data_IF_955933692937
#
_entry.id   IF_955933692937
#
_cell.length_a   1.000
_cell.length_b   1.000
_cell.length_c   1.000
_cell.angle_alpha   90.00
_cell.angle_beta   90.00
_cell.angle_gamma   90.00
#
_symmetry.space_group_name_H-M   'P 1'
#
loop_
_entity.id
_entity.type
_entity.pdbx_description
1 polymer ?
#
# COMPACT_ATOMS: atom_id res chain seq x y z
N UNK A 1 21.34 -41.72 -11.78
CA UNK A 1 21.49 -40.42 -11.46
C UNK A 1 20.58 -39.54 -11.56
N UNK A 2 19.37 -39.38 -11.47
CA UNK A 2 18.83 -38.85 -10.18
C UNK A 2 18.50 -37.22 -10.34
N UNK A 3 17.61 -37.53 -10.74
CA UNK A 3 17.19 -35.69 -11.20
C UNK A 3 16.81 -35.26 -9.54
N UNK A 4 17.62 -33.94 -9.61
CA UNK A 4 17.23 -32.70 -8.33
C UNK A 4 16.51 -31.68 -8.97
N UNK A 5 15.65 -31.13 -7.94
CA UNK A 5 15.03 -30.10 -8.64
C UNK A 5 15.57 -28.81 -8.46
N UNK A 6 14.92 -27.91 -9.74
CA UNK A 6 15.55 -26.42 -10.08
C UNK A 6 15.23 -25.71 -8.90
N UNK A 7 16.70 -25.61 -7.94
CA UNK A 7 17.04 -24.29 -7.08
C UNK A 7 16.24 -23.23 -7.98
N UNK A 8 14.59 -23.00 -6.87
CA UNK A 8 13.84 -22.11 -7.20
C UNK A 8 14.34 -21.07 -6.32
N UNK A 9 15.95 -20.55 -5.95
CA UNK A 9 15.93 -19.56 -4.51
C UNK A 9 16.91 -18.37 -5.50
N UNK A 10 15.74 -17.98 -6.45
CA UNK A 10 15.83 -16.38 -7.09
C UNK A 10 14.36 -16.03 -6.41
N UNK A 11 14.43 -15.84 -5.37
CA UNK A 11 13.68 -14.91 -4.43
C UNK A 11 14.28 -14.42 -3.65
N UNK A 12 15.56 -13.30 -3.76
CA UNK A 12 16.35 -12.99 -2.92
C UNK A 12 16.62 -11.71 -3.63
N UNK A 13 16.19 -10.90 -4.36
CA UNK A 13 15.92 -9.51 -4.22
C UNK A 13 15.80 -8.94 -2.71
N UNK A 14 17.11 -8.62 -2.63
CA UNK A 14 17.86 -7.67 -2.34
C UNK A 14 17.60 -6.85 -1.22
N UNK A 15 18.19 -7.17 0.06
CA UNK A 15 18.63 -6.44 0.87
C UNK A 15 19.99 -5.74 1.16
N UNK A 16 19.76 -4.98 0.29
CA UNK A 16 20.57 -4.00 -0.31
C UNK A 16 20.04 -2.76 0.16
N UNK A 17 19.23 -1.71 0.92
CA UNK A 17 20.70 -0.99 1.62
C UNK A 17 20.62 0.04 1.32
N UNK A 18 19.53 1.15 1.43
CA UNK A 18 19.31 2.49 1.35
C UNK A 18 18.66 3.11 2.18
N UNK A 19 19.76 3.42 3.76
CA UNK A 19 19.50 4.52 4.57
C UNK A 19 18.49 5.55 3.95
N UNK A 20 17.04 4.99 3.79
CA UNK A 20 16.27 6.16 3.23
C UNK A 20 14.51 5.90 3.72
N UNK A 21 14.59 5.24 4.63
CA UNK A 21 13.38 4.45 5.50
C UNK A 21 13.71 6.24 6.32
N UNK A 22 13.82 6.71 6.23
CA UNK A 22 14.24 7.54 7.54
C UNK A 22 14.52 9.38 7.53
N UNK A 23 14.73 9.55 5.52
CA UNK A 23 14.79 10.99 5.29
C UNK A 23 13.87 11.74 4.58
N UNK A 24 12.70 10.95 4.35
CA UNK A 24 11.96 12.47 3.31
C UNK A 24 10.74 11.92 3.99
N UNK A 25 10.22 12.38 5.38
CA UNK A 25 9.67 13.12 6.42
C UNK A 25 9.60 13.96 5.74
N UNK A 26 9.64 14.94 4.11
CA UNK A 26 9.65 16.57 4.07
C UNK A 26 8.29 16.51 4.05
N UNK A 27 7.34 17.09 5.06
CA UNK A 27 6.24 17.60 5.27
C UNK A 27 5.72 18.59 4.12
N UNK A 28 5.52 18.50 3.06
CA UNK A 28 4.92 19.39 2.13
C UNK A 28 3.51 18.66 1.39
N UNK A 29 3.14 17.86 1.81
CA UNK A 29 1.14 17.57 1.31
C UNK A 29 0.52 17.62 2.33
N UNK A 30 0.80 17.68 3.90
CA UNK A 30 -0.17 17.03 4.70
C UNK A 30 -1.06 18.64 5.74
N UNK A 31 -0.23 19.69 4.94
CA UNK A 31 -1.33 20.65 5.54
C UNK A 31 -3.00 21.22 4.96
N UNK A 32 -3.27 20.53 3.68
CA UNK A 32 -4.31 20.51 3.10
C UNK A 32 -5.11 19.51 3.20
N UNK A 33 -5.26 18.31 3.47
CA UNK A 33 -5.92 17.44 4.07
C UNK A 33 -6.26 17.31 5.25
N UNK A 34 -7.90 17.62 5.41
CA UNK A 34 -8.01 17.98 6.50
C UNK A 34 -9.09 16.37 6.76
N UNK A 35 -8.56 15.50 7.04
CA UNK A 35 -9.20 14.40 7.11
C UNK A 35 -9.04 12.94 7.08
N UNK A 36 -9.59 11.89 7.26
CA UNK A 36 -9.27 10.59 7.35
C UNK A 36 -8.02 9.97 6.45
N UNK A 37 -8.35 10.70 5.51
CA UNK A 37 -7.28 10.74 4.28
C UNK A 37 -5.73 10.99 5.31
N UNK A 38 -5.73 12.02 5.78
CA UNK A 38 -4.23 12.35 6.35
C UNK A 38 -3.68 11.48 7.06
N UNK A 39 -4.84 10.44 7.61
CA UNK A 39 -4.35 9.53 9.03
C UNK A 39 -3.87 8.17 8.23
N UNK A 40 -4.53 7.73 7.47
CA UNK A 40 -4.29 6.81 6.40
C UNK A 40 -2.93 6.79 6.09
N UNK A 41 -2.78 8.31 4.88
CA UNK A 41 -1.09 8.33 4.43
C UNK A 41 -0.02 7.92 5.75
N UNK A 42 -0.24 8.60 6.85
CA UNK A 42 0.96 8.37 8.03
C UNK A 42 0.95 6.91 8.50
N UNK A 43 -0.43 5.75 8.29
CA UNK A 43 -0.17 4.66 8.94
C UNK A 43 0.41 4.13 7.83
N UNK A 44 0.42 4.41 6.44
CA UNK A 44 0.59 3.41 5.59
C UNK A 44 2.64 3.74 5.59
N UNK A 45 2.87 5.16 5.65
CA UNK A 45 4.45 5.27 5.99
C UNK A 45 4.56 4.83 6.92
N UNK A 46 3.86 4.73 8.32
CA UNK A 46 4.69 3.60 9.38
C UNK A 46 4.52 2.08 9.11
N UNK A 47 3.52 1.74 8.80
CA UNK A 47 3.45 0.46 7.99
C UNK A 47 3.24 0.05 6.71
N UNK A 48 4.29 0.33 6.29
CA UNK A 48 4.14 0.26 4.39
C UNK A 48 4.79 -1.41 4.11
N UNK A 49 5.67 -1.92 5.16
CA UNK A 49 5.88 -3.27 4.71
C UNK A 49 5.22 -4.33 5.17
N UNK A 50 4.20 -3.87 6.16
CA UNK A 50 2.97 -4.93 6.80
C UNK A 50 1.61 -4.60 5.85
N UNK A 51 1.55 -3.84 5.05
CA UNK A 51 0.78 -2.92 4.78
C UNK A 51 0.78 -3.51 3.16
N UNK A 52 2.31 -3.81 2.60
CA UNK A 52 2.50 -4.42 1.68
C UNK A 52 2.16 -5.63 1.31
N UNK A 53 2.65 -6.57 2.57
CA UNK A 53 2.33 -8.24 2.72
C UNK A 53 1.31 -8.66 2.41
N UNK A 54 -0.19 -7.39 3.61
CA UNK A 54 -1.03 -7.87 3.81
C UNK A 54 -2.29 -7.48 2.78
N UNK A 55 -1.60 -6.28 2.18
CA UNK A 55 -2.71 -6.28 0.51
C UNK A 55 -2.18 -7.48 -1.09
N UNK A 56 -0.78 -7.70 -0.25
CA UNK A 56 -0.68 -8.99 -1.21
C UNK A 56 -1.54 -9.96 -1.23
N UNK A 57 -1.41 -9.88 -0.45
CA UNK A 57 -2.53 -11.13 0.33
C UNK A 57 -3.86 -10.80 -0.09
N UNK A 58 -4.16 -9.95 -0.20
CA UNK A 58 -6.13 -9.45 -0.03
C UNK A 58 -6.71 -9.25 1.35
N UNK A 59 -5.90 -9.74 2.37
CA UNK A 59 -6.29 -9.72 3.75
C UNK A 59 -4.88 -9.47 4.72
N UNK A 60 -5.54 -8.88 5.92
CA UNK A 60 -4.29 -8.38 6.89
C UNK A 60 -4.56 -7.56 7.99
N UNK A 61 -4.39 -7.59 9.33
CA UNK A 61 -4.79 -6.14 9.70
C UNK A 61 -4.53 -4.92 9.64
N UNK A 62 -3.20 -5.01 9.12
CA UNK A 62 -2.29 -3.10 8.40
C UNK A 62 -3.69 -2.84 6.89
N UNK A 63 -4.38 -3.88 6.46
CA UNK A 63 -4.95 -3.53 5.43
C UNK A 63 -6.63 -3.11 6.37
N UNK A 64 -7.19 -3.79 7.12
CA UNK A 64 -8.44 -3.11 7.50
C UNK A 64 -8.01 -2.76 8.54
N UNK A 65 -7.09 -1.92 9.22
CA UNK A 65 -6.50 -0.50 9.94
C UNK A 65 -7.05 0.44 8.77
N UNK A 66 -6.21 0.39 7.87
CA UNK A 66 -6.40 1.29 6.91
C UNK A 66 -7.74 1.33 6.38
N UNK A 67 -8.14 0.32 6.10
CA UNK A 67 -9.76 0.76 5.58
C UNK A 67 -10.69 1.45 6.39
N UNK A 68 -10.49 1.13 8.01
CA UNK A 68 -11.06 1.94 8.80
C UNK A 68 -10.28 3.33 8.83
N UNK A 69 -9.18 3.74 8.62
CA UNK A 69 -8.80 4.93 8.66
C UNK A 69 -9.56 5.59 7.39
N UNK A 70 -9.69 5.26 6.54
CA UNK A 70 -10.17 5.98 5.27
C UNK A 70 -11.80 5.82 5.51
N UNK A 71 -12.27 5.55 6.20
CA UNK A 71 -14.07 5.10 6.76
C UNK A 71 -14.39 3.93 5.44
N UNK A 72 -13.90 3.43 4.71
CA UNK A 72 -13.96 2.34 4.11
C UNK A 72 -15.48 1.85 4.45
N UNK A 73 -16.54 1.57 4.06
CA UNK A 73 -17.84 0.59 4.79
C UNK A 73 -17.62 -0.74 4.63
N UNK A 74 -17.89 -2.06 5.55
CA UNK A 74 -17.51 -3.28 5.46
C UNK A 74 -18.14 -3.94 4.05
N UNK A 75 -19.31 -3.68 3.75
CA UNK A 75 -19.27 -4.01 2.29
C UNK A 75 -18.91 -3.49 1.24
N UNK A 76 -17.73 -2.51 1.60
CA UNK A 76 -16.50 -2.27 0.38
C UNK A 76 -15.56 -2.61 0.62
N UNK A 77 -15.08 -2.79 1.79
CA UNK A 77 -14.09 -3.69 2.25
C UNK A 77 -13.27 -4.36 1.20
N UNK A 78 -14.06 -5.75 0.77
CA UNK A 78 -13.77 -6.62 -0.08
C UNK A 78 -12.99 -5.92 -1.34
N UNK A 79 -13.83 -4.96 -1.90
CA UNK A 79 -13.79 -4.10 -2.96
C UNK A 79 -12.47 -3.33 -3.24
N UNK A 80 -12.18 -3.01 -1.90
CA UNK A 80 -11.08 -2.31 -1.79
C UNK A 80 -9.73 -3.14 -1.55
N UNK A 81 -10.15 -4.08 -0.44
CA UNK A 81 -8.54 -5.05 -1.05
C UNK A 81 -8.14 -5.76 -1.82
N UNK A 82 -9.08 -6.28 -2.76
CA UNK A 82 -9.29 -6.71 -4.22
C UNK A 82 -8.69 -5.55 -5.40
N UNK A 83 -8.69 -4.06 -5.22
CA UNK A 83 -8.57 -2.91 -5.81
C UNK A 83 -7.22 -2.88 -5.43
N UNK A 84 -6.40 -2.79 -4.08
CA UNK A 84 -5.60 -2.70 -3.41
C UNK A 84 -4.20 -3.74 -4.36
N UNK A 85 -4.95 -4.84 -3.79
CA UNK A 85 -4.36 -6.28 -4.49
C UNK A 85 -3.82 -6.05 -5.90
N UNK A 86 -5.03 -5.90 -6.45
CA UNK A 86 -4.64 -5.65 -8.39
C UNK A 86 -3.94 -4.48 -8.53
N UNK A 87 -3.61 -3.73 -7.66
CA UNK A 87 -2.66 -2.32 -8.38
C UNK A 87 -1.75 -2.66 -7.04
N UNK A 88 -1.27 -3.84 -6.66
CA UNK A 88 -0.11 -3.65 -5.55
C UNK A 88 1.03 -3.33 -5.81
N UNK A 89 1.47 -4.02 -7.08
CA UNK A 89 2.54 -3.79 -8.15
C UNK A 89 2.55 -1.91 -8.57
N UNK A 90 1.95 -1.43 -8.58
CA UNK A 90 2.05 0.29 -9.03
C UNK A 90 1.84 0.81 -7.36
N UNK A 91 1.30 0.82 -6.48
CA UNK A 91 1.35 1.11 -5.04
C UNK A 91 2.44 0.74 -4.20
N UNK A 92 2.94 -0.11 -4.44
CA UNK A 92 4.14 -0.49 -3.46
C UNK A 92 5.50 -1.18 -4.20
N UNK A 93 5.42 -1.34 -5.33
CA UNK A 93 6.64 -1.94 -6.11
C UNK A 93 7.46 -0.81 -6.87
N UNK A 94 6.91 0.73 -7.05
CA UNK A 94 7.06 1.13 -7.24
C UNK A 94 8.93 1.76 -6.69
N UNK A 95 10.04 1.65 -7.63
CA UNK A 95 11.39 1.26 -7.05
C UNK A 95 11.86 2.10 -6.54
N UNK A 96 10.59 3.46 -6.34
CA UNK A 96 11.13 4.95 -5.64
C UNK A 96 10.06 4.69 -4.45
N UNK A 97 8.98 4.38 -4.48
CA UNK A 97 8.02 4.29 -3.83
C UNK A 97 8.22 4.79 -2.57
N UNK A 98 8.14 6.26 -2.48
CA UNK A 98 7.77 6.69 -0.78
C UNK A 98 6.22 7.12 -1.17
N UNK A 99 5.60 6.96 0.09
CA UNK A 99 4.87 6.89 1.43
C UNK A 99 3.72 7.97 0.63
N UNK A 100 4.42 8.99 -0.26
CA UNK A 100 3.75 10.28 -1.34
C UNK A 100 2.89 9.04 -2.31
N UNK A 101 3.65 8.59 -3.30
CA UNK A 101 3.45 7.98 -4.29
C UNK A 101 2.98 6.94 -4.35
N UNK A 102 2.78 5.85 -3.00
CA UNK A 102 2.39 5.07 -2.90
C UNK A 102 0.51 5.24 -2.12
N UNK A 103 0.58 6.43 -1.63
CA UNK A 103 -0.59 7.14 -1.59
C UNK A 103 -1.19 7.71 -2.16
N UNK A 104 -0.17 8.16 -3.40
CA UNK A 104 -1.30 8.94 -4.73
C UNK A 104 -1.73 7.59 -5.49
N UNK A 105 -0.99 6.44 -5.62
CA UNK A 105 -1.49 5.59 -6.87
C UNK A 105 -2.86 4.81 -5.84
N UNK A 106 -2.70 4.72 -4.68
CA UNK A 106 -3.76 4.02 -3.93
C UNK A 106 -4.86 5.00 -4.16
N UNK A 107 -4.99 6.16 -4.49
CA UNK A 107 -6.04 7.18 -4.21
C UNK A 107 -6.34 7.10 -5.88
N UNK A 108 -5.67 6.98 -6.90
CA UNK A 108 -5.93 6.62 -7.60
C UNK A 108 -6.86 5.37 -8.12
N UNK A 109 -6.26 4.56 -7.91
CA UNK A 109 -6.79 3.35 -7.93
C UNK A 109 -8.15 3.01 -7.18
N UNK A 110 -8.01 4.11 -6.01
CA UNK A 110 -9.55 4.06 -5.31
C UNK A 110 -10.45 4.66 -5.86
N UNK A 111 -10.09 6.04 -7.11
CA UNK A 111 -10.91 6.50 -7.96
C UNK A 111 -10.95 6.00 -9.34
N UNK A 112 -10.33 5.28 -9.51
CA UNK A 112 -10.68 4.02 -10.92
C UNK A 112 -11.61 3.49 -10.38
N UNK A 113 -12.15 3.23 -9.31
CA UNK A 113 -12.79 2.15 -8.44
C UNK A 113 -14.60 3.03 -8.65
N UNK A 114 -15.84 2.97 -9.11
CA UNK A 114 -16.84 3.59 -8.52
C UNK A 114 -17.70 3.80 -7.57
N UNK A 115 -17.07 2.52 -6.80
CA UNK A 115 -17.61 1.70 -5.49
C UNK A 115 -16.40 2.67 -4.44
N UNK A 116 -15.61 2.67 -4.73
CA UNK A 116 -14.55 3.31 -3.70
C UNK A 116 -14.31 5.03 -4.03
N UNK A 117 -14.17 5.57 -4.95
CA UNK A 117 -14.48 7.14 -5.53
C UNK A 117 -15.15 7.71 -4.67
N UNK A 118 -16.20 7.44 -3.61
CA UNK A 118 -17.07 7.96 -2.71
C UNK A 118 -16.12 8.50 -1.89
N UNK A 119 -14.85 7.39 -1.63
CA UNK A 119 -14.23 7.74 -0.43
C UNK A 119 -13.19 8.77 -0.01
N UNK A 120 -12.97 9.14 -1.19
CA UNK A 120 -11.83 10.10 -2.00
C UNK A 120 -12.25 11.61 -1.36
N UNK A 121 -13.88 12.27 -1.42
CA UNK A 121 -14.16 13.14 -1.26
C UNK A 121 -14.49 13.74 0.63
#
# INVERSE_FOLDING_TARGET
>A
NEWYEHVMAATTNGTSGNQTFGMTSGTLGCEEANGPLKLARVFMDQNMEQLAVDSARGQGESLEALTTLIGVEQADKVEFSKTLQSNFDSIFVSTDASSEQAYSAMVEAMAANEKLAKYLG
#
